data_IF_095648382809
#
_entry.id   IF_095648382809
#
_cell.length_a   1.000
_cell.length_b   1.000
_cell.length_c   1.000
_cell.angle_alpha   90.00
_cell.angle_beta   90.00
_cell.angle_gamma   90.00
#
_symmetry.space_group_name_H-M   'P 1'
#
loop_
_entity.id
_entity.type
_entity.pdbx_description
1 polymer ?
#
# COMPACT_ATOMS: atom_id res chain seq x y z
N UNK A 1 57.16 4.06 6.13
CA UNK A 1 55.80 3.43 5.24
C UNK A 1 54.87 3.44 6.03
N UNK A 2 53.87 4.33 5.41
CA UNK A 2 53.53 4.76 3.71
C UNK A 2 52.25 6.22 4.10
N UNK A 3 52.48 7.31 3.98
CA UNK A 3 51.47 8.30 4.10
C UNK A 3 51.17 8.33 2.60
N UNK A 4 50.28 8.01 1.95
CA UNK A 4 49.53 7.61 0.53
C UNK A 4 48.77 8.81 0.22
N UNK A 5 49.42 9.97 -0.75
CA UNK A 5 49.04 11.49 -0.68
C UNK A 5 48.13 11.32 -2.00
N UNK A 6 47.27 11.61 -2.27
CA UNK A 6 45.77 12.55 -3.41
C UNK A 6 46.85 11.86 -5.04
N UNK A 7 46.36 11.67 -5.92
CA UNK A 7 46.37 11.35 -6.69
C UNK A 7 44.69 11.55 -7.41
N UNK A 8 44.10 12.57 -8.33
CA UNK A 8 43.98 12.69 -9.38
C UNK A 8 42.50 11.68 -9.46
N UNK A 9 41.33 12.39 -9.90
CA UNK A 9 41.17 11.98 -11.61
C UNK A 9 39.88 13.19 -11.46
N UNK A 10 40.38 14.59 -12.69
CA UNK A 10 38.85 14.98 -13.11
C UNK A 10 38.10 14.11 -14.00
N UNK A 11 36.78 14.88 -13.72
CA UNK A 11 35.60 14.81 -15.06
C UNK A 11 34.74 15.54 -14.98
N UNK A 12 34.56 16.64 -15.49
CA UNK A 12 33.15 17.42 -15.17
C UNK A 12 33.13 18.12 -16.70
N UNK A 13 31.90 17.46 -17.20
CA UNK A 13 31.85 17.52 -18.80
C UNK A 13 30.65 18.95 -19.14
N UNK A 14 31.61 19.42 -19.77
CA UNK A 14 31.80 20.84 -20.24
C UNK A 14 30.29 21.59 -20.58
N UNK A 15 29.98 22.62 -19.90
CA UNK A 15 28.85 23.33 -20.56
C UNK A 15 28.86 23.70 -21.44
N UNK A 16 27.47 23.83 -22.16
CA UNK A 16 27.08 24.19 -23.65
C UNK A 16 26.78 25.36 -23.23
N UNK A 17 27.32 26.75 -23.89
CA UNK A 17 27.41 27.81 -24.65
C UNK A 17 26.31 27.80 -25.50
N UNK A 18 25.17 28.27 -25.60
CA UNK A 18 24.48 28.92 -26.81
C UNK A 18 25.03 30.19 -27.19
N UNK A 19 25.85 30.44 -28.09
CA UNK A 19 26.19 31.66 -28.35
C UNK A 19 25.09 32.35 -29.37
N UNK A 20 25.01 33.81 -29.13
CA UNK A 20 24.16 34.87 -29.51
C UNK A 20 24.85 35.02 -30.71
N UNK A 21 24.26 35.37 -31.99
CA UNK A 21 24.49 36.19 -33.05
C UNK A 21 23.84 36.43 -34.05
N UNK A 22 23.00 37.08 -34.41
CA UNK A 22 22.17 37.84 -35.33
C UNK A 22 22.87 37.68 -36.57
N UNK A 23 21.84 37.71 -37.56
CA UNK A 23 21.92 38.27 -38.84
C UNK A 23 20.67 38.31 -39.61
N UNK A 24 19.87 39.52 -39.42
CA UNK A 24 18.95 40.53 -40.76
C UNK A 24 17.90 39.50 -41.87
N UNK A 25 17.12 40.84 -42.20
CA UNK A 25 16.46 40.65 -43.36
C UNK A 25 14.95 40.09 -42.61
N UNK A 26 13.28 40.40 -42.83
CA UNK A 26 13.14 42.07 -42.90
C UNK A 26 11.60 41.99 -43.73
N UNK A 27 10.72 43.12 -43.06
CA UNK A 27 9.47 43.21 -43.56
C UNK A 27 8.76 43.92 -42.07
N UNK A 28 8.38 44.89 -42.70
CA UNK A 28 7.96 46.40 -42.11
C UNK A 28 6.35 45.94 -41.78
N UNK A 29 6.08 46.57 -40.13
CA UNK A 29 4.81 47.26 -39.57
C UNK A 29 3.79 46.57 -40.34
N UNK A 30 3.13 45.90 -38.99
CA UNK A 30 1.18 46.41 -38.74
C UNK A 30 1.55 46.06 -37.59
N UNK A 31 0.82 47.58 -37.32
CA UNK A 31 0.31 47.60 -35.70
C UNK A 31 -1.13 47.04 -35.70
N UNK A 32 -1.86 45.95 -35.27
CA UNK A 32 -3.01 45.55 -34.25
C UNK A 32 -2.32 44.53 -32.82
N UNK A 33 -2.60 45.36 -31.76
CA UNK A 33 -2.65 44.52 -30.31
C UNK A 33 -4.00 43.64 -30.68
N UNK A 34 -4.68 42.75 -30.81
CA UNK A 34 -5.54 41.92 -30.74
C UNK A 34 -5.27 40.86 -29.68
N UNK A 35 -5.14 41.18 -27.96
CA UNK A 35 -5.30 40.49 -27.26
C UNK A 35 -6.40 39.41 -27.06
N UNK A 36 -5.95 38.12 -28.08
CA UNK A 36 -6.73 37.03 -27.85
C UNK A 36 -6.04 36.38 -26.48
N UNK A 37 -7.32 36.80 -25.39
CA UNK A 37 -7.11 35.82 -23.80
C UNK A 37 -7.61 34.91 -24.42
N UNK A 38 -6.64 34.29 -24.44
CA UNK A 38 -6.34 32.52 -24.26
C UNK A 38 -6.27 32.61 -22.76
N UNK A 39 -7.44 32.56 -21.90
CA UNK A 39 -7.56 31.67 -20.74
C UNK A 39 -7.23 30.61 -20.79
N UNK A 40 -5.68 30.30 -20.76
CA UNK A 40 -5.21 28.79 -20.36
C UNK A 40 -5.94 28.64 -18.79
N UNK A 41 -7.31 28.24 -18.99
CA UNK A 41 -7.36 27.96 -17.27
C UNK A 41 -6.66 26.44 -16.93
N UNK A 42 -5.84 26.41 -16.77
CA UNK A 42 -4.83 25.28 -15.98
C UNK A 42 -5.41 24.21 -16.00
N UNK A 43 -5.83 23.15 -16.81
CA UNK A 43 -6.22 21.85 -16.36
C UNK A 43 -5.04 21.09 -15.40
N UNK A 44 -5.57 21.25 -14.20
CA UNK A 44 -4.82 20.19 -13.46
C UNK A 44 -5.36 19.14 -13.29
N UNK A 45 -5.43 17.94 -14.31
CA UNK A 45 -6.00 17.15 -14.45
C UNK A 45 -5.13 15.89 -14.97
N UNK A 46 -3.88 15.44 -14.74
CA UNK A 46 -2.95 14.41 -14.93
C UNK A 46 -1.89 13.92 -13.72
N UNK A 47 -2.80 13.79 -12.52
CA UNK A 47 -1.87 12.48 -11.53
C UNK A 47 -3.50 11.94 -11.09
N UNK A 48 -4.39 12.02 -10.63
CA UNK A 48 -5.45 11.35 -10.50
C UNK A 48 -5.62 10.16 -11.00
N UNK A 49 -5.54 10.07 -12.31
CA UNK A 49 -5.99 8.78 -12.94
C UNK A 49 -5.48 8.00 -12.89
N UNK A 50 -4.23 7.30 -12.75
CA UNK A 50 -3.47 6.31 -12.80
C UNK A 50 -3.83 5.69 -11.14
N UNK A 51 -3.85 6.49 -10.19
CA UNK A 51 -3.73 6.47 -8.43
C UNK A 51 -5.39 5.23 -8.69
N UNK A 52 -6.47 6.46 -8.59
CA UNK A 52 -7.98 5.79 -9.08
C UNK A 52 -7.94 4.56 -9.43
N UNK A 53 -7.43 4.43 -10.54
CA UNK A 53 -7.54 3.26 -11.54
C UNK A 53 -6.42 2.05 -10.64
N UNK A 54 -5.84 2.33 -10.42
CA UNK A 54 -4.94 1.47 -9.33
C UNK A 54 -5.90 0.54 -8.24
N UNK A 55 -6.40 1.86 -7.40
CA UNK A 55 -6.96 1.19 -6.25
C UNK A 55 -8.44 0.78 -6.50
N UNK A 56 -9.31 0.96 -7.55
CA UNK A 56 -10.14 0.12 -8.27
C UNK A 56 -9.43 -1.34 -8.75
N UNK A 57 -8.58 -1.68 -9.15
CA UNK A 57 -7.85 -2.81 -9.49
C UNK A 57 -7.85 -3.33 -8.50
N UNK A 58 -6.80 -2.95 -7.33
CA UNK A 58 -6.86 -3.47 -5.94
C UNK A 58 -7.93 -3.88 -5.30
N UNK A 59 -9.05 -3.32 -5.25
CA UNK A 59 -9.62 -3.36 -4.86
C UNK A 59 -10.58 -4.88 -5.51
N UNK A 60 -10.96 -5.01 -6.93
CA UNK A 60 -11.38 -5.73 -7.61
C UNK A 60 -10.67 -7.58 -7.19
N UNK A 61 -9.29 -7.13 -7.04
CA UNK A 61 -8.19 -8.12 -6.53
C UNK A 61 -8.84 -8.58 -5.18
N UNK A 62 -8.98 -8.24 -4.46
CA UNK A 62 -9.47 -8.08 -3.17
C UNK A 62 -11.13 -9.13 -3.09
N UNK A 63 -11.87 -8.62 -3.74
CA UNK A 63 -12.81 -9.05 -3.76
C UNK A 63 -12.83 -10.59 -4.71
N UNK A 64 -12.16 -10.74 -5.88
CA UNK A 64 -11.92 -11.94 -5.93
C UNK A 64 -11.03 -12.76 -5.19
N UNK A 65 -10.38 -12.72 -4.36
CA UNK A 65 -9.37 -13.44 -3.49
C UNK A 65 -10.82 -13.81 -2.69
N UNK A 66 -11.09 -13.03 -1.86
CA UNK A 66 -12.30 -13.14 -1.22
C UNK A 66 -13.12 -14.29 -1.67
N UNK A 67 -13.64 -13.96 -2.87
CA UNK A 67 -14.63 -15.06 -3.12
C UNK A 67 -14.32 -16.36 -3.25
N UNK A 68 -12.80 -16.58 -3.92
CA UNK A 68 -11.86 -17.81 -4.20
C UNK A 68 -12.32 -18.61 -2.55
N UNK A 69 -11.69 -17.62 -1.65
CA UNK A 69 -11.27 -18.27 -0.39
C UNK A 69 -12.64 -18.52 0.50
N UNK A 70 -13.90 -17.91 0.33
CA UNK A 70 -15.04 -18.49 0.46
C UNK A 70 -15.82 -19.85 -0.24
N UNK A 71 -15.37 -19.50 -1.39
CA UNK A 71 -16.03 -21.06 -1.96
C UNK A 71 -16.02 -22.47 -1.64
N UNK A 72 -16.73 -22.80 -0.55
CA UNK A 72 -16.57 -24.50 -0.30
C UNK A 72 -15.90 -25.11 -1.55
N UNK A 73 -15.45 -25.82 -1.54
CA UNK A 73 -15.24 -26.96 -3.05
C UNK A 73 -16.54 -27.89 -3.05
N UNK A 74 -17.43 -27.08 -3.99
CA UNK A 74 -18.94 -28.03 -4.14
C UNK A 74 -18.48 -29.79 -4.82
N UNK A 75 -18.16 -30.69 -4.32
CA UNK A 75 -18.01 -32.03 -5.02
C UNK A 75 -18.85 -31.94 -6.11
N UNK A 76 -18.00 -32.47 -7.30
CA UNK A 76 -19.03 -32.85 -8.31
C UNK A 76 -19.52 -33.81 -8.05
N UNK A 77 -20.84 -34.36 -8.54
CA UNK A 77 -21.95 -35.47 -8.36
C UNK A 77 -21.02 -36.85 -8.91
N UNK A 78 -20.20 -37.64 -8.44
CA UNK A 78 -19.94 -38.36 -8.42
C UNK A 78 -21.20 -39.88 -8.94
N UNK A 79 -21.55 -40.11 -9.94
CA UNK A 79 -21.91 -41.19 -10.77
C UNK A 79 -21.44 -41.95 -10.77
N UNK A 80 -20.94 -43.21 -9.96
CA UNK A 80 -20.66 -44.59 -10.26
C UNK A 80 -19.43 -45.04 -9.39
N UNK A 81 -19.74 -46.35 -8.42
CA UNK A 81 -18.86 -47.08 -8.08
C UNK A 81 -18.02 -46.79 -6.86
N UNK A 82 -18.26 -47.97 -5.47
CA UNK A 82 -17.85 -47.41 -4.23
C UNK A 82 -16.26 -48.10 -3.88
N UNK A 83 -15.57 -47.11 -3.95
CA UNK A 83 -14.09 -47.43 -3.64
C UNK A 83 -14.19 -46.57 -2.39
N UNK A 84 -14.16 -47.36 -1.31
CA UNK A 84 -13.87 -46.15 0.00
C UNK A 84 -12.39 -45.25 -0.23
N UNK A 85 -12.73 -44.38 -0.52
CA UNK A 85 -12.02 -43.01 -0.46
C UNK A 85 -12.37 -42.11 0.56
N UNK A 86 -12.08 -42.02 1.85
CA UNK A 86 -12.24 -40.80 3.05
C UNK A 86 -12.44 -39.77 2.49
N UNK A 87 -13.58 -39.12 2.36
CA UNK A 87 -13.35 -37.81 2.33
C UNK A 87 -12.42 -36.62 2.91
N UNK A 88 -11.21 -36.38 2.60
CA UNK A 88 -10.40 -35.11 3.10
C UNK A 88 -11.68 -34.25 3.05
N UNK A 89 -12.00 -33.71 4.33
CA UNK A 89 -12.38 -32.36 4.96
C UNK A 89 -11.87 -31.89 4.72
N UNK A 90 -11.63 -30.66 3.85
CA UNK A 90 -10.80 -29.73 3.97
C UNK A 90 -10.29 -29.17 5.09
N UNK A 91 -9.91 -29.39 6.15
CA UNK A 91 -9.89 -29.08 7.28
C UNK A 91 -9.84 -27.89 7.32
N UNK A 92 -10.48 -26.56 8.47
CA UNK A 92 -10.10 -25.65 9.05
C UNK A 92 -8.85 -25.22 9.24
N UNK A 93 -8.13 -24.70 8.77
CA UNK A 93 -6.46 -24.13 8.34
C UNK A 93 -6.22 -24.36 10.18
N UNK A 94 -5.38 -24.66 10.48
CA UNK A 94 -5.26 -24.82 11.88
C UNK A 94 -4.79 -23.72 12.78
N UNK A 95 -5.33 -23.31 14.30
CA UNK A 95 -4.68 -22.29 14.47
C UNK A 95 -2.92 -21.66 15.18
N UNK A 96 -2.48 -22.68 14.60
CA UNK A 96 -0.69 -22.41 14.71
C UNK A 96 -0.33 -22.03 13.28
N UNK A 97 -0.56 -22.54 12.25
CA UNK A 97 -1.45 -22.13 10.92
C UNK A 97 -1.07 -20.44 10.65
N UNK A 98 -2.48 -20.07 11.47
CA UNK A 98 -3.24 -19.19 11.82
C UNK A 98 -1.87 -17.99 12.18
N UNK A 99 -1.42 -18.48 13.55
CA UNK A 99 -1.14 -17.83 14.05
C UNK A 99 0.64 -16.99 13.62
N UNK A 100 1.38 -17.69 12.96
CA UNK A 100 2.13 -18.16 11.52
C UNK A 100 1.68 -17.14 10.74
N UNK A 101 0.91 -17.00 10.17
CA UNK A 101 0.80 -16.63 8.73
C UNK A 101 0.29 -14.74 9.57
N UNK A 102 -0.11 -14.63 11.06
CA UNK A 102 -0.52 -13.34 11.43
C UNK A 102 1.20 -12.74 11.41
N UNK A 103 2.30 -13.68 12.36
CA UNK A 103 3.45 -13.01 12.33
C UNK A 103 4.32 -12.40 11.19
N UNK A 104 4.33 -13.22 10.22
CA UNK A 104 4.49 -13.26 8.60
C UNK A 104 4.18 -11.85 8.13
N UNK A 105 2.79 -12.04 8.55
CA UNK A 105 2.01 -10.41 7.65
C UNK A 105 2.23 -9.54 8.34
N UNK A 106 2.54 -9.62 9.67
CA UNK A 106 3.29 -8.02 10.65
C UNK A 106 4.20 -7.88 10.02
N UNK A 107 5.13 -9.16 10.13
CA UNK A 107 7.07 -8.72 10.02
C UNK A 107 7.03 -7.72 8.43
N UNK A 108 5.79 -8.65 7.26
CA UNK A 108 6.41 -8.24 5.92
C UNK A 108 5.62 -6.91 6.25
N UNK A 109 4.53 -6.72 6.78
CA UNK A 109 4.00 -5.36 6.93
C UNK A 109 4.77 -3.96 6.97
N UNK A 110 5.78 -4.18 8.67
CA UNK A 110 6.67 -3.72 9.29
C UNK A 110 7.88 -3.51 8.33
N UNK A 111 8.46 -4.47 7.33
CA UNK A 111 9.21 -4.37 6.46
C UNK A 111 8.99 -3.05 5.68
N UNK A 112 8.05 -3.80 5.16
CA UNK A 112 7.73 -2.97 3.66
C UNK A 112 6.96 -1.20 3.62
N UNK A 113 7.34 -0.80 4.96
CA UNK A 113 6.51 0.67 5.67
C UNK A 113 7.49 1.26 6.06
N UNK A 114 9.05 0.62 6.35
CA UNK A 114 9.99 1.44 6.66
C UNK A 114 10.37 0.98 8.27
N UNK A 115 9.81 -0.41 8.22
CA UNK A 115 10.31 -0.99 9.72
C UNK A 115 9.42 -0.11 11.08
N UNK A 116 9.48 -0.68 12.37
CA UNK A 116 9.31 0.06 13.53
C UNK A 116 10.16 1.43 13.76
N UNK A 117 10.63 2.36 13.02
CA UNK A 117 10.93 4.02 13.36
C UNK A 117 9.50 4.31 12.31
N UNK A 118 9.06 3.92 11.93
CA UNK A 118 8.02 4.51 10.66
C UNK A 118 6.98 4.03 10.98
N UNK A 119 6.57 2.75 10.96
CA UNK A 119 5.32 2.35 11.06
C UNK A 119 4.90 1.22 12.13
N UNK A 120 3.54 1.50 12.91
CA UNK A 120 3.25 0.30 13.65
C UNK A 120 1.64 -0.14 12.74
N UNK A 121 1.94 -1.20 12.92
CA UNK A 121 0.63 -2.33 12.35
C UNK A 121 -0.55 -2.28 13.91
N UNK A 122 -1.66 -2.08 13.40
CA UNK A 122 -2.95 -1.72 14.61
C UNK A 122 -3.06 -2.95 15.57
N UNK A 123 -3.45 -2.51 16.73
CA UNK A 123 -3.56 -3.93 17.48
C UNK A 123 -4.64 -4.86 17.46
N UNK A 124 -4.99 -4.81 16.46
CA UNK A 124 -5.64 -6.81 15.86
C UNK A 124 -4.13 -7.25 15.35
N UNK A 125 -3.09 -6.83 14.52
CA UNK A 125 -1.77 -7.83 14.63
C UNK A 125 -0.81 -8.33 15.47
N UNK A 126 -1.62 -7.87 16.60
CA UNK A 126 -0.87 -8.38 17.99
C UNK A 126 -1.87 -9.30 18.82
N UNK A 127 -3.15 -9.65 17.92
CA UNK A 127 -3.90 -10.88 18.33
C UNK A 127 -3.36 -11.97 18.02
N UNK A 128 -3.71 -13.07 18.64
CA UNK A 128 -3.62 -14.03 18.30
C UNK A 128 -4.17 -14.93 16.96
N UNK A 129 -4.41 -16.56 17.32
CA UNK A 129 -5.24 -17.45 15.75
C UNK A 129 -6.56 -16.52 15.77
N UNK A 130 -7.37 -16.35 17.26
CA UNK A 130 -8.88 -16.81 17.72
C UNK A 130 -9.63 -15.39 16.89
N UNK A 131 -10.53 -15.36 16.08
CA UNK A 131 -11.02 -14.33 16.00
C UNK A 131 -10.16 -12.92 15.36
N UNK A 132 -9.47 -12.71 14.38
CA UNK A 132 -8.19 -11.73 14.60
C UNK A 132 -9.38 -10.88 13.37
N UNK A 133 -9.08 -9.61 13.80
CA UNK A 133 -10.08 -8.60 13.12
C UNK A 133 -9.41 -8.39 11.97
N UNK A 134 -7.44 -8.59 11.46
CA UNK A 134 -6.89 -8.34 10.87
C UNK A 134 -7.01 -9.36 9.66
N UNK A 135 -7.85 -10.58 9.77
CA UNK A 135 -7.58 -11.59 9.04
C UNK A 135 -8.79 -10.93 8.23
N UNK A 136 -9.40 -10.94 7.56
CA UNK A 136 -10.40 -10.40 6.06
C UNK A 136 -11.10 -11.87 5.85
N UNK A 137 -10.42 -12.54 5.93
CA UNK A 137 -10.89 -14.00 4.63
C UNK A 137 -9.83 -14.79 5.34
N UNK A 138 -10.48 -15.98 5.73
CA UNK A 138 -9.54 -17.46 5.08
C UNK A 138 -9.93 -18.52 4.20
N UNK A 139 -9.03 -19.46 3.88
CA UNK A 139 -9.10 -20.58 3.05
C UNK A 139 -8.44 -21.44 2.54
N UNK A 140 -8.86 -22.64 1.96
CA UNK A 140 -7.56 -23.47 1.18
C UNK A 140 -6.59 -22.59 0.38
N UNK A 141 -7.15 -21.63 -0.33
CA UNK A 141 -5.79 -21.12 -1.26
C UNK A 141 -5.34 -20.09 -0.22
N UNK A 142 -5.04 -19.78 1.11
CA UNK A 142 -4.85 -18.66 1.36
C UNK A 142 -5.44 -18.22 2.65
N UNK A 143 -4.79 -17.04 3.15
CA UNK A 143 -5.12 -16.22 4.27
C UNK A 143 -5.16 -14.48 3.88
N UNK A 144 -6.62 -13.90 3.95
CA UNK A 144 -6.13 -12.76 3.81
C UNK A 144 -6.17 -11.36 4.56
N UNK A 145 -5.29 -10.68 4.54
CA UNK A 145 -5.07 -10.05 5.69
C UNK A 145 -5.28 -8.21 4.62
N UNK A 146 -5.89 -7.82 5.99
CA UNK A 146 -5.89 -6.22 5.72
C UNK A 146 -5.63 -5.54 7.30
N UNK A 147 -4.64 -4.51 6.94
CA UNK A 147 -3.40 -4.37 8.42
C UNK A 147 -3.09 -3.46 8.30
N UNK A 148 -4.19 -2.23 9.01
CA UNK A 148 -4.28 -0.84 8.89
C UNK A 148 -3.21 -0.55 9.63
N UNK A 149 -2.20 0.66 9.51
CA UNK A 149 -1.13 0.77 10.45
C UNK A 149 -0.45 2.61 9.85
N UNK A 150 -0.08 3.09 10.58
CA UNK A 150 0.38 4.60 10.56
C UNK A 150 1.90 4.97 11.78
N UNK A 151 2.48 6.17 11.89
CA UNK A 151 3.20 6.27 12.35
C UNK A 151 3.47 5.66 14.02
N UNK A 152 4.56 5.57 14.88
CA UNK A 152 4.57 5.12 16.16
C UNK A 152 3.50 6.17 16.81
N UNK A 153 3.10 5.52 17.71
CA UNK A 153 1.53 6.14 18.88
C UNK A 153 0.86 6.35 18.19
N UNK A 154 0.21 6.25 16.78
CA UNK A 154 -0.83 6.88 16.21
C UNK A 154 -1.77 5.99 16.74
N UNK A 155 -1.89 4.72 17.01
CA UNK A 155 -3.48 4.37 17.35
C UNK A 155 -3.70 4.79 19.16
N UNK A 156 -2.87 4.57 19.77
CA UNK A 156 -2.68 5.87 21.16
C UNK A 156 -3.30 6.84 21.30
N UNK A 157 -2.71 7.54 19.92
CA UNK A 157 -3.28 9.48 19.93
C UNK A 157 -4.18 9.36 19.54
N UNK A 158 -5.23 7.84 18.78
CA UNK A 158 -7.00 7.94 18.26
C UNK A 158 -6.11 8.48 17.06
N UNK A 159 -5.35 8.85 16.54
CA UNK A 159 -5.69 9.17 14.41
C UNK A 159 -5.68 8.19 14.06
N UNK A 160 -5.99 7.97 12.60
CA UNK A 160 -6.76 7.29 11.67
C UNK A 160 -5.47 6.47 11.04
N UNK A 161 -5.28 5.71 10.49
CA UNK A 161 -4.44 4.48 9.67
C UNK A 161 -4.12 5.47 8.88
N UNK A 162 -2.33 5.59 8.52
CA UNK A 162 -2.29 6.21 6.60
C UNK A 162 -1.69 5.34 6.12
N UNK A 163 -1.75 3.89 6.36
CA UNK A 163 -1.19 3.00 5.12
C UNK A 163 -2.57 1.65 5.60
N UNK A 164 -2.49 1.30 4.27
CA UNK A 164 -3.39 -0.20 4.01
C UNK A 164 -2.52 -1.10 3.70
N UNK A 165 -2.74 -2.39 4.55
CA UNK A 165 -1.60 -3.26 3.53
C UNK A 165 -2.33 -3.88 3.23
N UNK A 166 -2.49 -5.10 2.00
CA UNK A 166 -3.67 -6.07 2.33
C UNK A 166 -2.38 -7.35 1.39
N UNK A 167 -2.49 -8.23 1.91
CA UNK A 167 -1.46 -9.25 1.80
C UNK A 167 -2.13 -10.49 1.89
N UNK A 168 -2.20 -11.81 0.92
CA UNK A 168 -2.19 -13.25 0.65
C UNK A 168 -1.13 -13.83 1.09
N UNK A 169 -1.26 -14.09 2.16
CA UNK A 169 -0.13 -15.53 2.63
C UNK A 169 -0.53 -17.10 2.87
N UNK A 170 0.00 -17.98 2.13
CA UNK A 170 -0.45 -19.24 2.36
C UNK A 170 -0.86 -19.68 3.42
N UNK A 171 -1.68 -21.33 3.23
CA UNK A 171 -2.55 -21.47 4.12
C UNK A 171 -2.17 -21.70 5.54
N UNK A 172 -0.61 -22.49 5.04
CA UNK A 172 0.43 -22.99 6.57
C UNK A 172 1.15 -21.62 6.80
N UNK A 173 0.69 -20.91 6.77
CA UNK A 173 1.82 -19.68 7.07
C UNK A 173 2.84 -19.39 7.26
N UNK A 174 3.43 -19.83 5.85
CA UNK A 174 4.76 -20.04 5.96
C UNK A 174 5.44 -19.04 4.49
N UNK A 175 4.31 -18.83 3.58
CA UNK A 175 4.86 -17.84 2.54
C UNK A 175 4.19 -16.61 2.49
N UNK A 176 4.63 -15.35 1.60
CA UNK A 176 4.02 -14.65 1.27
C UNK A 176 3.38 -15.40 -0.73
N UNK A 177 2.05 -15.44 -0.57
CA UNK A 177 1.67 -15.34 -2.25
C UNK A 177 1.98 -14.50 -2.76
N UNK A 178 1.10 -13.04 -2.46
CA UNK A 178 0.85 -11.74 -3.19
C UNK A 178 0.59 -10.81 -2.06
N UNK A 179 1.88 -9.61 -2.73
CA UNK A 179 0.89 -8.11 -2.16
C UNK A 179 0.04 -7.47 -2.92
N UNK A 180 -0.95 -7.26 -2.30
CA UNK A 180 -1.98 -6.79 -3.38
C UNK A 180 -2.13 -5.08 -3.52
N UNK A 181 -1.90 -4.83 -2.24
CA UNK A 181 -1.95 -3.32 -2.14
C UNK A 181 -1.08 -2.64 -0.95
N UNK A 182 -0.45 -1.78 -1.25
CA UNK A 182 0.39 -1.24 0.26
C UNK A 182 0.09 0.80 -0.41
N UNK A 183 -0.99 1.13 0.23
CA UNK A 183 -1.34 2.55 -0.16
C UNK A 183 -1.37 3.23 1.20
N UNK A 184 -1.26 4.73 0.81
CA UNK A 184 -1.36 5.44 1.50
C UNK A 184 -2.78 5.74 1.69
N UNK A 185 -3.04 6.11 2.79
CA UNK A 185 -4.86 6.44 3.06
C UNK A 185 -4.60 7.99 3.06
N UNK A 186 -5.68 8.83 2.84
CA UNK A 186 -6.02 9.70 3.00
C UNK A 186 -6.07 10.99 4.22
N UNK A 187 -5.18 11.29 4.51
CA UNK A 187 -5.43 12.02 5.85
C UNK A 187 -6.63 12.79 5.93
N UNK A 188 -7.44 12.30 6.82
CA UNK A 188 -8.59 12.87 7.00
C UNK A 188 -8.22 14.60 8.13
N UNK A 189 -7.97 15.12 7.64
CA UNK A 189 -7.76 16.46 8.32
C UNK A 189 -8.46 16.92 9.11
N UNK A 190 -7.98 16.92 10.37
CA UNK A 190 -9.07 17.42 11.43
C UNK A 190 -10.19 18.49 10.63
N UNK A 191 -11.46 18.67 10.74
CA UNK A 191 -12.33 19.57 10.61
C UNK A 191 -12.28 20.94 11.05
N UNK A 192 -12.06 21.89 10.98
CA UNK A 192 -11.17 23.09 11.33
C UNK A 192 -12.83 23.98 12.19
N UNK A 193 -13.71 23.10 12.20
CA UNK A 193 -15.27 23.64 12.80
C UNK A 193 -15.44 22.20 13.62
N UNK A 194 -14.64 21.34 13.71
CA UNK A 194 -15.15 20.23 14.60
C UNK A 194 -14.17 20.68 16.10
N UNK A 195 -14.73 20.33 17.20
CA UNK A 195 -14.63 21.08 18.37
C UNK A 195 -13.43 20.28 18.68
N UNK A 196 -12.29 20.70 19.98
CA UNK A 196 -11.04 20.24 19.72
C UNK A 196 -11.22 19.24 20.80
N UNK A 197 -10.72 17.77 20.61
CA UNK A 197 -10.23 16.94 21.85
C UNK A 197 -9.40 17.63 22.90
N UNK A 198 -10.16 17.41 23.92
CA UNK A 198 -9.42 18.01 25.22
C UNK A 198 -9.08 16.63 25.23
N UNK A 199 -7.54 17.13 25.73
CA UNK A 199 -6.44 16.03 26.29
C UNK A 199 -6.81 15.67 27.95
N UNK A 200 -7.55 14.38 28.01
CA UNK A 200 -7.47 13.99 29.65
C UNK A 200 -6.40 13.99 30.42
N UNK A 201 -5.98 14.79 31.46
CA UNK A 201 -5.39 14.76 32.21
C UNK A 201 -5.70 13.78 33.12
N UNK A 202 -4.20 12.77 33.26
CA UNK A 202 -4.16 11.82 33.55
C UNK A 202 -3.43 12.10 34.97
N UNK A 203 -4.39 11.41 36.30
CA UNK A 203 -3.82 11.47 37.65
C UNK A 203 -2.75 11.19 37.71
N UNK A 204 -0.98 11.57 37.82
CA UNK A 204 -0.07 10.99 38.22
C UNK A 204 -0.41 9.84 39.37
N UNK A 205 -0.29 8.68 39.74
CA UNK A 205 -0.61 7.89 40.39
C UNK A 205 1.24 7.34 40.91
#
# INVERSE_FOLDING_TARGET
METENLRNLANIPKRIKFDLMTSTKGLTLFTASLVLGISITGLAAHAQIPYELQQQQNQLEIDRLRRQLDTPNIGIPQGGIPTKATPRSFSSIDARSIQRSVNLARDIAIRINGGLSQYRPAGCMFKGSDQNPCIAQSGPQGILFEIPGGPPGWEEARVLPRIMTVLLISPDGRALLQTISNIALPVQQPNPNGYPYQQGIHPQR
#
